data_IF_717507014390
#
_entry.id   IF_717507014390
#
_cell.length_a   1.000
_cell.length_b   1.000
_cell.length_c   1.000
_cell.angle_alpha   90.00
_cell.angle_beta   90.00
_cell.angle_gamma   90.00
#
_symmetry.space_group_name_H-M   'P 1'
#
loop_
_entity.id
_entity.type
_entity.pdbx_description
1 polymer ?
#
# COMPACT_ATOMS: atom_id res chain seq x y z
N UNK A 1 9.86 -11.62 43.26
CA UNK A 1 8.39 -11.33 41.97
C UNK A 1 8.50 -12.96 41.43
N UNK A 2 8.29 -13.57 42.31
CA UNK A 2 8.43 -15.48 41.93
C UNK A 2 6.87 -15.85 41.29
N UNK A 3 7.39 -15.91 40.76
CA UNK A 3 6.06 -16.83 38.89
C UNK A 3 5.93 -18.46 39.23
N UNK A 4 4.62 -18.40 39.59
CA UNK A 4 4.30 -20.08 39.41
C UNK A 4 4.94 -21.09 38.89
N UNK A 5 5.52 -20.67 37.13
CA UNK A 5 5.98 -21.34 36.49
C UNK A 5 6.31 -20.81 35.40
N UNK A 6 7.22 -21.43 34.40
CA UNK A 6 7.43 -20.79 33.11
C UNK A 6 6.53 -19.83 32.37
N UNK A 7 5.36 -20.61 32.45
CA UNK A 7 4.08 -20.15 31.51
C UNK A 7 3.59 -18.96 32.25
N UNK A 8 3.35 -18.98 33.29
CA UNK A 8 3.05 -17.62 33.70
C UNK A 8 4.08 -16.50 34.03
N UNK A 9 5.39 -16.86 33.74
CA UNK A 9 6.01 -15.62 33.89
C UNK A 9 6.37 -15.22 32.24
N UNK A 10 5.84 -16.15 30.97
CA UNK A 10 6.24 -15.53 29.45
C UNK A 10 4.24 -14.46 29.70
N UNK A 11 3.59 -15.26 30.17
CA UNK A 11 2.11 -14.42 30.22
C UNK A 11 2.45 -13.06 30.98
N UNK A 12 3.44 -13.11 31.88
CA UNK A 12 3.62 -11.74 32.58
C UNK A 12 4.28 -10.68 31.95
N UNK A 13 5.31 -11.56 31.22
CA UNK A 13 6.05 -10.37 30.28
C UNK A 13 5.53 -9.61 28.97
N UNK A 14 4.57 -10.65 28.33
CA UNK A 14 3.78 -10.15 27.51
C UNK A 14 3.11 -9.07 27.51
N UNK A 15 2.12 -9.21 29.13
CA UNK A 15 1.33 -8.15 29.05
C UNK A 15 2.11 -6.84 29.62
N UNK A 16 3.20 -7.05 30.15
CA UNK A 16 4.36 -6.33 30.51
C UNK A 16 4.98 -5.25 29.17
N UNK A 17 5.11 -5.86 28.30
CA UNK A 17 5.49 -5.45 26.96
C UNK A 17 4.20 -4.76 26.38
N UNK A 18 2.70 -5.36 26.50
CA UNK A 18 1.52 -4.35 25.56
C UNK A 18 1.61 -3.36 26.34
N UNK A 19 1.83 -3.45 28.04
CA UNK A 19 1.51 -1.62 28.74
C UNK A 19 2.33 -1.05 28.06
N UNK A 20 3.56 -1.50 28.17
CA UNK A 20 4.90 -0.47 27.76
C UNK A 20 4.69 0.22 26.05
N UNK A 21 4.19 -0.55 24.83
CA UNK A 21 3.84 -0.18 23.89
C UNK A 21 3.06 0.61 24.14
N UNK A 22 1.55 0.57 24.51
CA UNK A 22 0.82 0.95 24.75
C UNK A 22 0.47 2.83 24.97
N UNK A 23 1.70 2.86 26.32
CA UNK A 23 2.16 3.84 26.77
C UNK A 23 3.00 4.63 25.98
N UNK A 24 4.30 3.98 24.69
CA UNK A 24 4.51 4.00 24.17
C UNK A 24 3.91 5.17 23.20
N UNK A 25 2.75 4.35 22.16
CA UNK A 25 1.64 4.45 21.47
C UNK A 25 1.03 5.66 21.32
N UNK A 26 0.74 6.11 22.87
CA UNK A 26 0.11 7.02 23.14
C UNK A 26 1.25 8.14 23.42
N UNK A 27 2.25 8.10 23.86
CA UNK A 27 3.01 9.75 23.89
C UNK A 27 2.88 10.19 22.42
N UNK A 28 3.69 11.57 23.20
CA UNK A 28 3.36 12.82 21.79
C UNK A 28 4.71 12.13 20.68
N UNK A 29 5.78 11.51 21.27
CA UNK A 29 6.87 11.52 20.01
C UNK A 29 6.58 10.15 19.57
N UNK A 30 6.07 8.72 20.08
CA UNK A 30 5.06 7.76 19.32
C UNK A 30 4.38 7.83 18.66
N UNK A 31 3.62 8.89 18.71
CA UNK A 31 2.45 8.99 17.75
C UNK A 31 3.14 10.08 16.33
N UNK A 32 3.75 10.73 16.74
CA UNK A 32 4.89 11.28 15.53
C UNK A 32 5.49 10.13 14.92
N UNK A 33 6.24 9.62 15.58
CA UNK A 33 7.11 8.64 14.93
C UNK A 33 6.21 7.63 13.74
N UNK A 34 4.97 7.23 14.82
CA UNK A 34 3.86 6.39 13.85
C UNK A 34 3.42 7.43 12.69
N UNK A 35 3.26 8.58 12.64
CA UNK A 35 2.69 9.24 11.42
C UNK A 35 3.65 9.30 10.74
N UNK A 36 4.40 9.73 10.97
CA UNK A 36 5.83 9.99 9.87
C UNK A 36 6.00 8.19 9.31
N UNK A 37 6.17 7.30 9.85
CA UNK A 37 6.24 5.73 9.27
C UNK A 37 5.17 5.89 8.16
N UNK A 38 4.01 5.93 8.74
CA UNK A 38 2.32 5.69 7.78
C UNK A 38 2.86 6.92 6.53
N UNK A 39 2.99 7.87 6.52
CA UNK A 39 3.67 8.76 5.46
C UNK A 39 4.74 7.82 4.43
N UNK A 40 5.75 7.76 5.13
CA UNK A 40 7.16 6.92 4.66
C UNK A 40 6.15 5.22 3.66
N UNK A 41 5.69 4.90 4.06
CA UNK A 41 4.77 3.52 4.00
C UNK A 41 3.94 4.05 2.77
N UNK A 42 3.10 5.15 2.72
CA UNK A 42 2.46 5.61 1.64
C UNK A 42 2.70 6.34 0.43
N UNK A 43 3.84 7.42 0.84
CA UNK A 43 5.08 7.31 -0.23
C UNK A 43 5.54 5.88 -1.38
N UNK A 44 5.94 5.27 -0.56
CA UNK A 44 6.56 3.96 -1.16
C UNK A 44 5.51 3.22 -2.05
N UNK A 45 4.49 2.99 -1.35
CA UNK A 45 2.94 2.52 -2.41
C UNK A 45 2.47 3.29 -3.76
N UNK A 46 3.49 4.72 -3.52
CA UNK A 46 2.78 4.87 -5.03
C UNK A 46 3.17 4.71 -5.92
N UNK A 47 4.55 4.17 -6.25
CA UNK A 47 5.29 3.21 -6.82
C UNK A 47 4.57 1.83 -6.68
N UNK A 48 3.66 2.06 -7.89
CA UNK A 48 2.66 0.46 -7.84
C UNK A 48 3.54 -0.31 -8.86
N UNK A 49 4.26 -0.93 -8.27
CA UNK A 49 5.61 -1.98 -9.03
C UNK A 49 5.12 -3.02 -9.81
N UNK A 50 3.52 -2.97 -9.03
CA UNK A 50 2.75 -4.28 -10.12
C UNK A 50 2.00 -4.01 -11.26
N UNK A 51 2.46 -3.03 -11.95
CA UNK A 51 1.99 -2.02 -13.57
C UNK A 51 3.33 -2.93 -14.36
N UNK A 52 3.75 -4.51 -14.62
CA UNK A 52 3.72 -5.02 -15.81
C UNK A 52 3.16 -4.61 -16.95
N UNK A 53 3.71 -3.89 -17.82
CA UNK A 53 2.77 -3.33 -18.79
C UNK A 53 2.55 -4.49 -19.76
N UNK A 54 1.31 -4.14 -20.26
CA UNK A 54 1.16 -5.25 -21.61
C UNK A 54 2.56 -5.02 -22.38
N UNK A 55 2.57 -5.81 -23.39
CA UNK A 55 3.54 -5.86 -24.50
C UNK A 55 2.09 -4.75 -25.42
N UNK A 56 3.57 -4.29 -26.01
CA UNK A 56 2.93 -3.26 -26.99
C UNK A 56 2.16 -4.34 -28.44
N UNK A 57 0.94 -3.75 -29.18
CA UNK A 57 0.40 -4.31 -29.90
C UNK A 57 1.28 -4.45 -31.38
N UNK A 58 1.37 -5.49 -31.50
CA UNK A 58 2.35 -5.41 -32.56
C UNK A 58 1.75 -5.71 -33.67
N UNK A 59 2.11 -5.77 -35.45
CA UNK A 59 1.21 -4.92 -36.46
C UNK A 59 0.57 -6.18 -36.59
N UNK A 60 1.46 -8.22 -36.81
CA UNK A 60 0.93 -9.09 -36.73
C UNK A 60 -0.19 -9.24 -35.99
N UNK A 61 -0.26 -8.76 -34.98
CA UNK A 61 -1.20 -9.49 -33.49
C UNK A 61 -2.87 -8.59 -33.94
N UNK A 62 -2.29 -7.43 -34.54
CA UNK A 62 -3.75 -6.92 -34.87
C UNK A 62 -4.55 -7.29 -36.18
N UNK A 63 -5.83 -8.31 -36.22
CA UNK A 63 -7.02 -8.16 -36.98
C UNK A 63 -7.37 -6.86 -37.39
N UNK A 64 -6.49 -6.23 -38.62
CA UNK A 64 -6.80 -4.75 -39.31
C UNK A 64 -8.32 -6.05 -40.52
N UNK A 65 -9.02 -5.48 -39.28
CA UNK A 65 -10.89 -5.87 -40.24
C UNK A 65 -10.83 -4.50 -41.31
N UNK A 66 -10.08 -4.22 -42.19
CA UNK A 66 -10.54 -2.89 -42.98
C UNK A 66 -10.52 -1.75 -42.27
N UNK A 67 -9.25 -0.72 -42.56
CA UNK A 67 -9.36 0.21 -41.96
C UNK A 67 -10.63 0.92 -43.07
N UNK A 68 -11.89 1.57 -42.50
CA UNK A 68 -12.58 1.99 -43.31
C UNK A 68 -11.55 3.16 -42.22
N UNK A 69 -11.21 4.42 -42.82
CA UNK A 69 -10.84 5.44 -42.71
C UNK A 69 -12.17 6.17 -42.16
N UNK A 70 -11.73 6.08 -40.79
CA UNK A 70 -12.71 7.31 -39.60
C UNK A 70 -11.63 8.33 -39.70
N UNK A 71 -12.08 9.77 -40.09
CA UNK A 71 -11.35 10.52 -40.25
C UNK A 71 -12.56 11.20 -38.81
N UNK A 72 -11.42 11.01 -37.75
CA UNK A 72 -12.05 11.36 -36.76
C UNK A 72 -10.88 12.56 -36.02
N UNK A 73 -10.56 13.63 -36.35
CA UNK A 73 -10.01 14.37 -35.78
C UNK A 73 -11.21 14.57 -34.21
N UNK A 74 -11.32 13.81 -33.50
CA UNK A 74 -11.38 14.53 -31.95
C UNK A 74 -10.86 13.41 -31.12
N UNK A 75 -10.06 14.12 -30.29
CA UNK A 75 -9.09 13.91 -29.04
C UNK A 75 -10.19 13.01 -28.03
N UNK A 76 -10.05 11.88 -27.59
CA UNK A 76 -11.02 11.32 -26.82
C UNK A 76 -10.60 12.34 -25.43
N UNK A 77 -11.39 13.18 -24.83
CA UNK A 77 -11.45 13.36 -23.55
C UNK A 77 -12.12 12.22 -22.80
N UNK A 78 -11.29 12.12 -22.41
CA UNK A 78 -11.41 11.03 -20.80
C UNK A 78 -11.92 11.95 -19.61
N UNK A 79 -13.43 12.03 -19.94
CA UNK A 79 -13.94 12.13 -18.85
C UNK A 79 -14.07 11.49 -17.20
N UNK A 80 -13.39 12.19 -16.48
CA UNK A 80 -13.50 11.42 -14.85
C UNK A 80 -14.76 12.39 -14.56
N UNK A 81 -15.92 11.46 -14.36
CA UNK A 81 -16.74 12.15 -13.45
C UNK A 81 -16.24 11.61 -11.83
N UNK A 82 -16.34 13.09 -10.74
CA UNK A 82 -16.70 13.09 -9.16
C UNK A 82 -18.03 12.10 -8.92
#
# INVERSE_FOLDING_TARGET
NSYCSGKCSAQSRQEKQREACDRYQSSSKGRHLHALRQRQYRQRKKEKVTHQGSPGLVSYDLLIVELKRVTTNQKPSFSTNN
#
